data_IF_125086150106
#
_entry.id   IF_125086150106
#
_cell.length_a   1.000
_cell.length_b   1.000
_cell.length_c   1.000
_cell.angle_alpha   90.00
_cell.angle_beta   90.00
_cell.angle_gamma   90.00
#
_symmetry.space_group_name_H-M   'P 1'
#
loop_
_entity.id
_entity.type
_entity.pdbx_description
1 polymer ?
#
# COMPACT_ATOMS: atom_id res chain seq x y z
N UNK A 1 72.74 -17.35 3.21
CA UNK A 1 71.91 -18.94 3.05
C UNK A 1 71.41 -18.98 1.74
N UNK A 2 71.27 -20.28 1.28
CA UNK A 2 70.45 -20.51 0.02
C UNK A 2 68.60 -21.05 0.21
N UNK A 3 68.27 -20.70 -0.46
CA UNK A 3 67.10 -21.75 -0.23
C UNK A 3 66.51 -21.80 -2.09
N UNK A 4 66.49 -23.03 -1.92
CA UNK A 4 66.14 -23.86 -3.32
C UNK A 4 65.02 -24.11 -3.40
N UNK A 5 64.23 -23.55 -4.84
CA UNK A 5 63.56 -23.97 -5.48
C UNK A 5 62.69 -24.40 -5.48
N UNK A 6 61.82 -25.43 -5.60
CA UNK A 6 61.17 -26.55 -6.15
C UNK A 6 59.98 -26.20 -6.90
N UNK A 7 60.68 -26.69 -8.38
CA UNK A 7 59.37 -26.98 -9.29
C UNK A 7 58.56 -28.01 -9.03
N UNK A 8 57.71 -28.10 -8.74
CA UNK A 8 56.55 -29.24 -8.99
C UNK A 8 55.13 -28.79 -10.21
N UNK A 9 56.05 -29.63 -11.32
CA UNK A 9 55.03 -29.81 -12.33
C UNK A 9 53.79 -30.73 -12.27
N UNK A 10 52.85 -29.95 -12.08
CA UNK A 10 51.22 -30.25 -12.05
C UNK A 10 50.23 -30.56 -13.52
N UNK A 11 50.40 -31.78 -13.73
CA UNK A 11 49.40 -32.56 -14.78
C UNK A 11 47.91 -31.84 -14.61
N UNK A 12 47.44 -31.11 -15.30
CA UNK A 12 46.34 -30.69 -15.39
C UNK A 12 45.16 -31.66 -16.70
N UNK A 13 44.55 -32.22 -15.83
CA UNK A 13 43.58 -33.37 -16.27
C UNK A 13 42.40 -32.32 -16.64
N UNK A 14 42.75 -32.08 -17.91
CA UNK A 14 41.56 -31.19 -18.45
C UNK A 14 40.15 -32.64 -18.38
N UNK A 15 39.18 -32.46 -16.57
CA UNK A 15 38.00 -33.10 -16.96
C UNK A 15 36.84 -32.15 -17.81
N UNK A 16 36.76 -32.30 -19.47
CA UNK A 16 36.32 -31.90 -19.55
C UNK A 16 34.47 -32.68 -19.53
N UNK A 17 33.46 -32.02 -18.62
CA UNK A 17 32.35 -32.38 -18.29
C UNK A 17 31.92 -32.21 -19.38
N UNK A 18 30.99 -32.99 -20.23
CA UNK A 18 29.99 -32.78 -21.34
C UNK A 18 28.74 -32.46 -20.27
N UNK A 19 28.68 -31.53 -19.62
CA UNK A 19 26.71 -30.86 -19.17
C UNK A 19 26.71 -31.47 -20.62
N UNK A 20 25.76 -32.76 -20.38
CA UNK A 20 24.80 -32.76 -21.32
C UNK A 20 23.78 -31.97 -21.24
N UNK A 21 23.07 -30.83 -21.94
CA UNK A 21 22.09 -30.22 -21.99
C UNK A 21 21.22 -30.85 -22.39
N UNK A 22 20.20 -31.26 -21.44
CA UNK A 22 19.01 -32.11 -21.76
C UNK A 22 18.15 -30.97 -23.05
N UNK A 23 18.36 -31.52 -24.13
CA UNK A 23 17.59 -30.95 -25.29
C UNK A 23 16.28 -31.74 -24.94
N UNK A 24 15.66 -30.57 -24.85
CA UNK A 24 14.08 -31.31 -24.71
C UNK A 24 13.59 -31.37 -25.95
N UNK A 25 13.02 -32.84 -26.44
CA UNK A 25 12.94 -33.28 -27.34
C UNK A 25 11.51 -32.92 -27.95
N UNK A 26 11.46 -32.24 -28.67
CA UNK A 26 9.83 -32.14 -29.03
C UNK A 26 9.32 -33.54 -29.74
N UNK A 27 8.21 -33.37 -28.94
CA UNK A 27 7.24 -34.24 -29.21
C UNK A 27 5.66 -34.57 -29.55
N UNK A 28 5.23 -35.07 -30.69
CA UNK A 28 4.01 -34.65 -30.82
C UNK A 28 2.99 -35.72 -30.04
N UNK A 29 1.65 -35.13 -29.33
CA UNK A 29 1.05 -35.13 -28.68
C UNK A 29 -0.17 -36.85 -29.03
N UNK A 30 0.38 -37.85 -28.75
CA UNK A 30 -0.49 -39.09 -29.24
C UNK A 30 -1.87 -39.63 -27.98
N UNK A 31 -1.93 -39.00 -26.98
CA UNK A 31 -2.68 -38.95 -26.19
C UNK A 31 -2.75 -37.91 -24.63
N UNK A 32 -3.68 -37.31 -24.35
CA UNK A 32 -3.89 -36.29 -23.08
C UNK A 32 -4.26 -36.73 -21.84
N UNK A 33 -3.51 -37.22 -20.86
CA UNK A 33 -4.17 -37.66 -19.51
C UNK A 33 -4.13 -36.80 -18.72
N UNK A 34 -5.24 -36.37 -17.72
CA UNK A 34 -5.28 -35.09 -16.39
C UNK A 34 -5.38 -36.36 -15.52
N UNK A 35 -4.68 -36.04 -14.18
CA UNK A 35 -4.44 -36.84 -13.24
C UNK A 35 -4.72 -35.91 -12.06
N UNK A 36 -5.72 -36.34 -10.98
CA UNK A 36 -6.15 -35.38 -10.01
C UNK A 36 -7.11 -34.68 -9.44
N UNK A 37 -8.09 -34.94 -10.56
CA UNK A 37 -9.29 -34.08 -10.76
C UNK A 37 -9.97 -34.72 -9.78
N UNK A 38 -11.25 -34.44 -9.01
CA UNK A 38 -12.09 -34.32 -7.59
C UNK A 38 -13.81 -34.02 -8.40
N UNK A 39 -13.51 -32.44 -8.57
CA UNK A 39 -14.93 -32.06 -9.00
C UNK A 39 -14.75 -31.35 -10.09
N UNK A 40 -13.29 -30.78 -11.07
CA UNK A 40 -13.51 -30.60 -12.17
C UNK A 40 -13.77 -31.57 -12.81
N UNK A 41 -14.50 -31.77 -13.63
CA UNK A 41 -14.96 -32.42 -15.32
C UNK A 41 -14.14 -32.53 -16.12
N UNK A 42 -13.40 -33.59 -16.57
CA UNK A 42 -12.04 -34.16 -17.49
C UNK A 42 -12.37 -33.00 -18.17
N UNK A 43 -13.47 -32.89 -19.13
CA UNK A 43 -13.99 -32.12 -20.33
C UNK A 43 -14.14 -30.52 -20.06
N UNK A 44 -14.31 -30.39 -18.93
CA UNK A 44 -14.11 -28.52 -18.55
C UNK A 44 -12.80 -28.41 -18.13
N UNK A 45 -11.53 -29.13 -17.89
CA UNK A 45 -9.95 -28.81 -17.52
C UNK A 45 -9.82 -28.94 -19.05
N UNK A 46 -9.75 -29.77 -20.11
CA UNK A 46 -9.19 -29.75 -21.44
C UNK A 46 -9.73 -28.50 -22.53
N UNK A 47 -10.37 -28.03 -21.89
CA UNK A 47 -11.23 -27.08 -22.46
C UNK A 47 -10.46 -25.67 -21.92
N UNK A 48 -9.41 -25.41 -20.53
CA UNK A 48 -8.58 -24.98 -20.09
C UNK A 48 -7.22 -24.96 -20.87
N UNK A 49 -6.68 -26.85 -21.33
CA UNK A 49 -5.48 -27.01 -21.62
C UNK A 49 -5.84 -26.34 -23.45
N UNK A 50 -4.87 -25.44 -24.00
CA UNK A 50 -4.51 -25.25 -24.57
C UNK A 50 -3.64 -26.02 -26.19
N UNK A 51 -4.04 -27.41 -25.68
CA UNK A 51 -3.35 -28.41 -26.02
C UNK A 51 -4.60 -29.25 -27.09
N UNK A 52 -4.17 -30.00 -28.23
CA UNK A 52 -4.50 -31.11 -28.79
C UNK A 52 -3.97 -32.29 -28.97
N UNK A 53 -4.45 -33.66 -29.07
CA UNK A 53 -3.70 -34.75 -29.93
C UNK A 53 -3.50 -33.97 -30.91
N UNK A 54 -2.24 -34.65 -31.66
CA UNK A 54 -1.66 -33.96 -32.58
C UNK A 54 -0.64 -33.55 -33.01
N UNK A 55 -0.31 -32.17 -31.85
CA UNK A 55 -0.12 -31.26 -31.65
C UNK A 55 1.25 -31.53 -30.87
N UNK A 56 2.36 -30.51 -31.73
CA UNK A 56 3.64 -30.80 -31.41
C UNK A 56 4.01 -30.16 -30.21
N UNK A 57 4.66 -30.29 -28.72
CA UNK A 57 4.89 -30.24 -28.10
C UNK A 57 6.29 -29.63 -27.77
N UNK A 58 6.95 -28.22 -27.23
CA UNK A 58 8.27 -28.16 -26.83
C UNK A 58 8.08 -27.36 -25.22
N UNK A 59 9.25 -26.86 -24.80
CA UNK A 59 9.25 -25.65 -23.94
C UNK A 59 7.78 -24.48 -23.55
N UNK A 60 7.84 -24.10 -24.55
CA UNK A 60 7.12 -22.66 -24.67
C UNK A 60 5.53 -22.92 -24.80
N UNK A 61 5.15 -24.27 -25.17
CA UNK A 61 3.87 -24.71 -25.27
C UNK A 61 3.88 -25.40 -23.77
N UNK A 62 4.64 -25.88 -23.58
CA UNK A 62 4.56 -26.65 -21.83
C UNK A 62 3.83 -25.32 -20.92
N UNK A 63 4.40 -24.14 -20.93
CA UNK A 63 4.67 -23.50 -20.38
C UNK A 63 3.39 -22.94 -20.39
N UNK A 64 2.90 -22.33 -22.03
CA UNK A 64 1.66 -21.72 -22.31
C UNK A 64 0.50 -22.51 -21.21
N UNK A 65 0.37 -23.93 -22.05
CA UNK A 65 -0.58 -24.74 -21.21
C UNK A 65 -0.68 -24.47 -19.59
N UNK A 66 0.59 -24.96 -18.45
CA UNK A 66 0.54 -24.31 -17.41
C UNK A 66 -0.18 -22.98 -16.94
N UNK A 67 0.15 -21.87 -17.54
CA UNK A 67 -0.32 -20.61 -17.63
C UNK A 67 -1.61 -20.54 -17.69
N UNK A 68 -2.35 -21.13 -18.92
CA UNK A 68 -3.78 -21.23 -19.28
C UNK A 68 -4.34 -22.00 -17.90
N UNK A 69 -3.93 -22.86 -17.49
CA UNK A 69 -4.69 -24.40 -16.72
C UNK A 69 -4.56 -23.16 -15.48
N UNK A 70 -3.58 -22.13 -15.13
CA UNK A 70 -3.73 -21.41 -13.78
C UNK A 70 -4.65 -20.57 -13.88
N UNK A 71 -4.16 -19.59 -15.02
CA UNK A 71 -5.85 -18.93 -15.33
C UNK A 71 -6.86 -18.90 -15.38
N UNK A 72 -7.55 -20.53 -14.92
CA UNK A 72 -8.48 -21.15 -14.20
C UNK A 72 -9.23 -20.81 -13.12
N UNK A 73 -8.32 -20.40 -12.29
CA UNK A 73 -7.99 -20.49 -11.17
C UNK A 73 -8.60 -21.50 -9.98
N UNK A 74 -9.08 -22.80 -10.63
CA UNK A 74 -9.30 -23.81 -10.23
C UNK A 74 -8.40 -24.84 -9.86
N UNK A 75 -7.10 -24.76 -9.86
CA UNK A 75 -5.88 -25.77 -9.66
C UNK A 75 -5.15 -24.90 -8.61
N UNK A 76 -4.81 -25.58 -7.68
CA UNK A 76 -3.44 -25.00 -6.85
C UNK A 76 -2.10 -25.72 -7.25
N UNK A 77 -1.82 -26.36 -7.88
CA UNK A 77 -0.84 -27.15 -8.23
C UNK A 77 -1.06 -27.82 -10.11
N UNK A 78 -0.29 -27.43 -10.77
CA UNK A 78 -0.14 -28.21 -12.24
C UNK A 78 1.34 -28.78 -12.46
N UNK A 79 1.69 -30.17 -12.88
CA UNK A 79 2.71 -30.80 -13.13
C UNK A 79 2.75 -31.27 -14.35
N UNK A 80 3.63 -30.99 -15.36
CA UNK A 80 3.43 -31.32 -16.70
C UNK A 80 4.03 -32.15 -17.08
N UNK A 81 4.20 -33.51 -17.55
CA UNK A 81 5.18 -34.90 -17.60
C UNK A 81 4.66 -35.25 -19.04
N UNK A 82 5.61 -35.65 -19.24
CA UNK A 82 5.46 -36.54 -20.48
C UNK A 82 5.69 -38.48 -20.24
N UNK A 83 4.55 -38.56 -21.01
CA UNK A 83 5.27 -40.69 -20.80
C UNK A 83 5.21 -40.90 -22.13
N UNK A 84 6.17 -41.02 -23.14
CA UNK A 84 6.28 -41.47 -24.43
C UNK A 84 5.82 -40.43 -24.87
N UNK A 85 4.78 -40.41 -25.72
CA UNK A 85 4.29 -39.41 -26.88
C UNK A 85 2.92 -38.86 -25.98
N UNK A 86 2.41 -39.52 -24.78
CA UNK A 86 1.76 -39.15 -23.97
C UNK A 86 1.97 -37.99 -23.20
N UNK A 87 1.18 -36.85 -23.10
CA UNK A 87 0.96 -35.68 -22.33
C UNK A 87 -0.29 -35.77 -20.68
N UNK A 88 1.05 -35.86 -19.80
CA UNK A 88 0.13 -36.49 -18.68
C UNK A 88 0.31 -34.96 -17.63
N UNK A 89 -0.91 -34.32 -17.69
CA UNK A 89 -1.19 -33.10 -16.69
C UNK A 89 -1.34 -33.73 -15.03
N UNK A 90 -0.47 -33.25 -14.22
CA UNK A 90 -0.85 -33.60 -12.95
C UNK A 90 -1.19 -32.46 -12.53
N UNK A 91 -2.41 -32.10 -11.65
CA UNK A 91 -3.51 -30.96 -11.08
C UNK A 91 -3.28 -31.76 -9.67
N UNK A 92 -3.76 -30.64 -8.84
CA UNK A 92 -4.60 -30.56 -7.47
C UNK A 92 -4.75 -29.58 -7.23
N UNK A 93 -6.38 -30.12 -7.55
CA UNK A 93 -7.51 -29.14 -7.52
C UNK A 93 -7.74 -28.35 -5.93
N UNK A 94 -8.11 -26.91 -6.05
CA UNK A 94 -8.48 -25.70 -5.19
C UNK A 94 -9.54 -26.25 -4.26
N UNK A 95 -9.72 -26.86 -3.03
CA UNK A 95 -11.42 -26.51 -2.31
C UNK A 95 -12.09 -25.48 -3.05
N UNK A 96 -13.39 -26.18 -2.74
CA UNK A 96 -14.09 -25.03 -3.07
C UNK A 96 -14.98 -24.73 -1.99
N UNK A 97 -15.04 -23.46 -1.38
CA UNK A 97 -15.60 -22.91 -0.48
C UNK A 97 -17.45 -23.00 -0.27
N UNK A 98 -17.50 -24.07 0.74
CA UNK A 98 -19.18 -24.31 1.36
C UNK A 98 -19.49 -23.30 1.97
N UNK A 99 -19.07 -22.48 3.22
CA UNK A 99 -19.42 -21.83 3.90
C UNK A 99 -18.60 -20.57 4.34
N UNK A 100 -18.86 -19.34 4.91
CA UNK A 100 -18.25 -18.23 5.06
C UNK A 100 -19.07 -17.59 6.57
N UNK A 101 -17.94 -17.75 7.86
CA UNK A 101 -18.21 -17.50 8.89
C UNK A 101 -17.22 -16.60 9.12
N UNK A 102 -17.86 -15.52 9.70
CA UNK A 102 -17.53 -13.83 10.35
C UNK A 102 -17.80 -13.86 11.74
N UNK A 103 -16.26 -13.77 12.55
CA UNK A 103 -16.67 -13.67 14.03
C UNK A 103 -15.55 -13.02 14.43
N UNK A 104 -16.27 -11.76 15.44
CA UNK A 104 -15.66 -11.07 16.36
C UNK A 104 -15.29 -9.46 15.29
N UNK A 105 -15.51 -9.08 14.37
CA UNK A 105 -15.85 -8.13 13.82
C UNK A 105 -16.30 -6.89 14.18
N UNK A 106 -16.60 -6.18 15.12
CA UNK A 106 -17.83 -5.74 15.59
C UNK A 106 -17.25 -4.12 15.26
N UNK A 107 -16.12 -3.49 14.60
CA UNK A 107 -15.80 -2.11 14.09
C UNK A 107 -16.13 -2.31 12.32
N UNK A 108 -16.34 -3.51 12.03
CA UNK A 108 -16.71 -4.02 10.73
C UNK A 108 -17.82 -4.51 10.19
N UNK A 109 -18.84 -4.13 9.47
CA UNK A 109 -20.07 -4.63 9.64
C UNK A 109 -20.07 -6.04 8.73
N UNK A 110 -20.50 -6.85 8.63
CA UNK A 110 -20.42 -8.50 7.67
C UNK A 110 -20.75 -8.16 6.14
N UNK A 111 -21.47 -6.91 6.44
CA UNK A 111 -22.26 -6.51 4.74
C UNK A 111 -20.62 -5.90 3.90
N UNK A 112 -20.45 -5.47 4.89
CA UNK A 112 -18.71 -4.62 3.92
C UNK A 112 -17.40 -5.85 4.16
N UNK A 113 -17.53 -6.62 5.19
CA UNK A 113 -17.10 -7.47 4.33
C UNK A 113 -17.11 -8.46 3.96
N UNK A 114 -18.29 -8.63 3.36
CA UNK A 114 -18.95 -9.97 2.35
C UNK A 114 -18.68 -9.14 0.87
N UNK A 115 -18.86 -7.80 1.17
CA UNK A 115 -18.68 -7.17 -0.38
C UNK A 115 -16.86 -7.05 -0.60
N UNK A 116 -16.13 -7.08 0.40
CA UNK A 116 -14.67 -6.80 0.03
C UNK A 116 -14.60 -8.68 -0.32
N UNK A 117 -15.00 -9.51 0.74
CA UNK A 117 -14.59 -10.98 0.05
C UNK A 117 -14.81 -11.32 -1.50
N UNK A 118 -16.70 -10.66 -1.55
CA UNK A 118 -16.98 -10.80 -2.77
C UNK A 118 -16.25 -10.71 -4.17
N UNK A 119 -15.70 -8.58 -4.07
CA UNK A 119 -14.84 -8.26 -4.48
C UNK A 119 -13.49 -9.10 -5.36
N UNK A 120 -12.68 -9.81 -3.91
CA UNK A 120 -11.49 -10.59 -4.31
C UNK A 120 -11.55 -12.30 -4.75
N UNK A 121 -13.03 -12.46 -4.83
CA UNK A 121 -13.58 -13.59 -5.60
C UNK A 121 -13.50 -14.58 -4.28
N UNK A 122 -13.47 -14.40 -3.44
CA UNK A 122 -13.94 -15.64 -1.49
C UNK A 122 -15.32 -14.94 -1.44
N UNK A 123 -15.99 -16.26 -1.89
CA UNK A 123 -17.38 -16.27 -2.36
C UNK A 123 -18.16 -18.04 -2.35
N UNK A 124 -19.55 -17.91 -1.68
CA UNK A 124 -19.70 -19.37 -2.07
C UNK A 124 -19.64 -20.29 -3.44
N UNK A 125 -19.30 -21.53 -3.19
CA UNK A 125 -19.17 -22.08 -4.55
C UNK A 125 -18.05 -21.82 -5.09
N UNK A 126 -16.89 -20.96 -5.04
CA UNK A 126 -15.70 -20.29 -5.71
C UNK A 126 -14.94 -21.65 -5.13
N UNK A 127 -13.75 -21.31 -6.13
CA UNK A 127 -12.29 -22.04 -5.63
C UNK A 127 -11.63 -21.52 -4.58
N UNK A 128 -10.87 -21.92 -3.68
CA UNK A 128 -10.52 -20.75 -2.55
C UNK A 128 -9.18 -20.44 -2.85
N UNK A 129 -8.83 -19.50 -2.59
CA UNK A 129 -6.90 -19.35 -3.39
C UNK A 129 -6.79 -18.68 -1.83
N UNK A 130 -5.69 -19.17 -1.66
CA UNK A 130 -4.84 -19.18 0.06
C UNK A 130 -3.80 -17.67 -0.19
N UNK A 131 -3.81 -17.63 -1.87
CA UNK A 131 -3.33 -16.10 -1.88
C UNK A 131 -3.43 -15.22 -1.52
N UNK A 132 -4.43 -15.14 -1.88
CA UNK A 132 -5.76 -14.16 -1.79
C UNK A 132 -6.47 -14.07 -0.72
N UNK A 133 -6.67 -15.38 0.36
CA UNK A 133 -7.13 -15.21 1.41
C UNK A 133 -5.99 -14.28 1.92
N UNK A 134 -4.72 -15.03 2.23
CA UNK A 134 -3.88 -13.98 2.68
C UNK A 134 -3.42 -12.58 3.06
N UNK A 135 -3.65 -12.43 1.68
CA UNK A 135 -3.81 -11.00 1.07
C UNK A 135 -5.14 -10.02 1.61
N UNK A 136 -6.28 -10.50 1.81
CA UNK A 136 -7.36 -10.37 2.58
C UNK A 136 -7.35 -9.87 3.90
N UNK A 137 -6.56 -11.01 4.87
CA UNK A 137 -5.73 -11.14 5.99
C UNK A 137 -5.18 -10.00 6.17
N UNK A 138 -4.21 -9.57 5.44
CA UNK A 138 -3.11 -8.44 5.73
C UNK A 138 -4.12 -7.24 5.63
N UNK A 139 -4.85 -7.04 4.39
CA UNK A 139 -5.44 -6.05 4.33
C UNK A 139 -6.33 -5.39 5.38
N UNK A 140 -7.07 -6.56 6.04
CA UNK A 140 -7.95 -5.89 7.06
C UNK A 140 -7.57 -5.73 8.72
N UNK A 141 -5.66 -6.49 8.76
CA UNK A 141 -5.07 -5.62 9.78
C UNK A 141 -4.54 -4.49 9.86
N UNK A 142 -4.39 -4.00 7.92
CA UNK A 142 -3.51 -2.71 7.54
C UNK A 142 -4.85 -1.76 7.93
N UNK A 143 -6.13 -2.47 7.83
CA UNK A 143 -7.16 -1.45 7.92
C UNK A 143 -7.51 -1.11 9.58
N UNK A 144 -7.19 -2.28 10.80
CA UNK A 144 -7.47 -1.80 12.05
C UNK A 144 -6.03 -1.07 12.51
N UNK A 145 -5.07 -1.33 11.52
CA UNK A 145 -3.91 -0.28 12.26
C UNK A 145 -4.65 1.07 11.75
N UNK A 146 -4.71 1.47 10.57
CA UNK A 146 -5.38 2.81 10.35
C UNK A 146 -6.22 3.55 11.14
N UNK A 147 -6.95 2.59 11.38
CA UNK A 147 -7.49 3.43 12.83
C UNK A 147 -6.95 3.03 14.35
N UNK A 148 -5.91 2.92 14.46
CA UNK A 148 -5.08 2.82 15.37
C UNK A 148 -5.57 1.33 16.28
N UNK A 149 -6.05 0.08 15.93
CA UNK A 149 -6.20 -1.07 16.29
C UNK A 149 -4.76 -1.79 16.46
N UNK A 150 -3.49 -1.47 16.96
CA UNK A 150 -2.07 -2.18 16.62
C UNK A 150 -2.17 -3.68 17.48
N UNK A 151 -2.98 -4.12 17.95
CA UNK A 151 -3.14 -5.80 18.35
C UNK A 151 -4.59 -6.25 17.71
N UNK A 152 -4.33 -5.52 16.73
CA UNK A 152 -5.97 -6.33 16.00
C UNK A 152 -4.82 -7.67 14.90
N UNK A 153 -5.37 -8.64 15.37
CA UNK A 153 -5.35 -9.87 14.54
C UNK A 153 -6.38 -10.32 13.61
N UNK A 154 -6.15 -10.80 12.35
CA UNK A 154 -7.07 -11.64 11.35
C UNK A 154 -6.59 -12.81 11.11
N UNK A 155 -7.16 -13.99 11.26
CA UNK A 155 -6.76 -14.90 11.11
C UNK A 155 -8.02 -16.03 10.35
N UNK A 156 -7.70 -16.48 9.24
CA UNK A 156 -8.28 -17.60 8.35
C UNK A 156 -8.39 -18.91 8.87
N UNK A 157 -9.41 -19.69 9.47
CA UNK A 157 -9.11 -20.94 9.72
C UNK A 157 -10.15 -21.89 8.68
N UNK A 158 -9.59 -22.55 7.94
CA UNK A 158 -10.13 -23.32 6.82
C UNK A 158 -10.37 -24.85 7.64
N UNK A 159 -11.56 -25.34 7.41
CA UNK A 159 -11.85 -26.44 7.79
C UNK A 159 -12.45 -27.47 6.68
N UNK A 160 -11.56 -28.60 6.19
CA UNK A 160 -11.66 -29.19 5.57
C UNK A 160 -13.19 -30.01 5.21
N UNK A 161 -13.68 -30.22 4.24
CA UNK A 161 -15.31 -31.08 4.30
C UNK A 161 -14.94 -32.24 3.19
N UNK A 162 -15.80 -32.99 2.98
CA UNK A 162 -15.74 -34.21 2.10
C UNK A 162 -15.99 -33.36 0.68
N UNK A 163 -15.66 -34.26 -0.16
CA UNK A 163 -15.22 -33.71 -1.56
C UNK A 163 -14.80 -32.48 -2.19
N UNK A 164 -13.70 -32.34 -1.86
CA UNK A 164 -12.52 -31.17 -1.75
C UNK A 164 -13.45 -29.53 -1.77
N UNK A 165 -14.21 -29.76 -0.41
CA UNK A 165 -14.72 -28.33 0.07
C UNK A 165 -14.39 -28.21 1.36
N UNK A 166 -14.61 -26.90 1.47
CA UNK A 166 -14.23 -25.92 3.13
C UNK A 166 -15.04 -25.42 3.57
N UNK A 167 -15.17 -25.30 4.80
CA UNK A 167 -15.34 -24.22 5.43
C UNK A 167 -14.56 -22.91 6.09
N UNK A 168 -14.73 -21.78 5.42
CA UNK A 168 -13.85 -20.68 5.92
C UNK A 168 -14.51 -19.84 6.96
N UNK A 169 -13.72 -19.68 8.23
CA UNK A 169 -13.61 -19.09 9.26
C UNK A 169 -12.98 -18.11 9.24
N UNK A 170 -13.09 -16.72 9.15
CA UNK A 170 -12.37 -15.26 9.52
C UNK A 170 -12.79 -15.07 11.20
N UNK A 171 -11.65 -14.91 11.56
CA UNK A 171 -11.71 -14.90 12.99
C UNK A 171 -11.12 -13.39 12.96
N UNK A 172 -11.60 -12.38 13.78
CA UNK A 172 -10.77 -11.01 14.24
C UNK A 172 -10.95 -11.07 15.58
N UNK A 173 -9.39 -10.15 15.61
CA UNK A 173 -9.24 -10.22 17.32
C UNK A 173 -8.78 -8.53 17.15
N UNK A 174 -9.92 -7.84 17.48
CA UNK A 174 -9.63 -6.83 16.90
C UNK A 174 -8.92 -5.69 18.02
N UNK A 175 -8.74 -5.84 19.33
CA UNK A 175 -8.36 -4.96 20.15
C UNK A 175 -8.83 -4.03 20.53
N UNK A 176 -8.18 -3.30 21.76
CA UNK A 176 -8.50 -2.26 21.90
C UNK A 176 -7.28 -0.93 21.03
N UNK A 177 -7.93 0.31 20.88
CA UNK A 177 -7.61 1.18 19.50
C UNK A 177 -6.16 1.98 20.83
N UNK A 178 -5.08 2.53 19.96
CA UNK A 178 -4.17 3.19 20.85
C UNK A 178 -4.38 4.22 21.59
N UNK A 179 -4.48 4.38 22.80
CA UNK A 179 -4.32 6.01 23.32
C UNK A 179 -3.22 6.67 22.77
N UNK A 180 -2.86 8.25 23.13
CA UNK A 180 -1.77 9.32 22.78
C UNK A 180 -2.24 9.26 24.00
N UNK A 181 -0.60 8.79 24.93
CA UNK A 181 0.17 9.09 26.30
C UNK A 181 0.34 10.28 26.26
N UNK A 182 1.48 11.02 25.39
CA UNK A 182 1.89 11.91 25.45
C UNK A 182 2.21 12.66 23.81
N UNK A 183 2.32 13.90 24.05
CA UNK A 183 3.08 14.53 22.66
C UNK A 183 4.24 15.59 22.97
N UNK A 184 5.23 15.41 22.70
CA UNK A 184 6.00 16.44 22.85
C UNK A 184 6.57 17.31 21.53
N UNK A 185 6.72 18.75 21.93
CA UNK A 185 7.48 19.39 20.50
C UNK A 185 8.67 19.73 20.80
N UNK A 186 9.87 19.63 20.55
CA UNK A 186 10.97 19.99 20.41
C UNK A 186 11.69 20.83 19.57
N UNK A 187 12.16 21.90 19.99
CA UNK A 187 12.33 22.91 19.09
C UNK A 187 11.80 24.36 19.09
N UNK A 188 10.23 24.60 19.67
CA UNK A 188 9.69 25.39 19.79
C UNK A 188 9.62 26.23 21.09
N UNK A 189 10.44 27.68 20.42
CA UNK A 189 10.83 28.95 21.60
C UNK A 189 9.76 29.85 20.94
N UNK A 190 9.28 29.77 20.04
CA UNK A 190 8.30 31.13 19.91
C UNK A 190 6.82 30.85 20.05
N UNK A 191 6.24 29.99 20.01
CA UNK A 191 5.10 29.25 20.42
C UNK A 191 5.32 28.21 21.70
N UNK A 192 4.42 28.56 22.50
CA UNK A 192 4.67 27.84 23.64
C UNK A 192 3.69 25.74 23.07
N UNK A 193 3.59 25.61 23.73
CA UNK A 193 3.27 24.11 23.64
C UNK A 193 1.92 23.90 24.00
N UNK A 194 1.10 24.38 24.81
CA UNK A 194 -0.24 24.55 24.52
C UNK A 194 -0.90 25.42 23.55
N UNK A 195 -0.29 26.87 23.52
CA UNK A 195 -0.59 27.38 21.85
C UNK A 195 -0.57 26.17 20.48
N UNK A 196 0.53 25.28 20.24
CA UNK A 196 0.11 24.68 19.25
C UNK A 196 -0.47 23.52 19.38
N UNK A 197 -0.31 22.82 20.80
CA UNK A 197 -1.73 21.69 21.41
C UNK A 197 -3.21 22.58 20.93
N UNK A 198 -3.21 23.25 21.01
CA UNK A 198 -5.10 24.06 20.53
C UNK A 198 -4.82 24.25 18.63
N UNK A 199 -4.07 24.12 18.09
CA UNK A 199 -4.50 23.89 16.46
C UNK A 199 -4.46 22.73 16.12
N UNK A 200 -3.86 21.42 17.11
CA UNK A 200 -4.38 20.04 16.85
C UNK A 200 -5.34 19.15 17.16
N UNK A 201 -5.91 18.56 16.69
CA UNK A 201 -7.06 17.87 16.63
C UNK A 201 -6.66 16.62 17.48
N UNK A 202 -5.73 15.68 17.48
CA UNK A 202 -5.41 15.16 18.41
C UNK A 202 -4.79 15.71 20.04
N UNK A 203 -5.62 14.86 21.01
CA UNK A 203 -5.60 15.27 22.28
C UNK A 203 -5.09 13.85 23.20
N UNK A 204 -4.57 14.57 24.35
CA UNK A 204 -3.58 13.54 24.78
C UNK A 204 -4.13 14.02 26.51
N UNK A 205 -4.38 14.83 26.86
CA UNK A 205 -5.07 14.66 28.39
C UNK A 205 -6.54 15.61 28.25
N UNK A 206 -7.25 14.73 28.06
CA UNK A 206 -9.00 14.80 28.05
C UNK A 206 -9.39 14.43 29.01
N UNK A 207 -9.61 15.35 29.83
CA UNK A 207 -10.87 15.39 31.33
C UNK A 207 -11.82 14.31 30.91
N UNK A 208 -12.29 13.00 32.03
CA UNK A 208 -13.02 12.14 32.09
C UNK A 208 -14.19 12.73 31.82
N UNK A 209 -14.86 13.71 31.67
CA UNK A 209 -15.76 14.07 31.59
C UNK A 209 -15.90 14.76 29.99
N UNK A 210 -15.05 14.75 29.11
CA UNK A 210 -14.64 15.00 27.86
C UNK A 210 -15.11 13.61 27.07
N UNK A 211 -16.02 13.09 26.59
CA UNK A 211 -16.34 12.15 25.91
C UNK A 211 -16.40 12.08 24.18
N UNK A 212 -15.66 13.19 24.46
CA UNK A 212 -16.16 13.66 22.90
C UNK A 212 -14.87 14.09 22.04
N UNK A 213 -13.58 14.29 22.96
CA UNK A 213 -12.06 14.32 22.48
C UNK A 213 -11.76 13.15 21.69
N UNK A 214 -11.11 13.23 20.19
CA UNK A 214 -10.24 12.07 20.11
C UNK A 214 -8.91 11.98 20.70
N UNK A 215 -8.89 11.08 21.47
CA UNK A 215 -7.80 10.79 22.35
C UNK A 215 -6.96 9.68 21.64
N UNK A 216 -7.54 8.92 20.38
CA UNK A 216 -7.42 7.61 19.79
C UNK A 216 -6.24 7.86 18.76
N UNK A 217 -4.92 7.56 18.46
CA UNK A 217 -4.08 7.44 17.78
C UNK A 217 -4.44 7.34 16.65
N UNK A 218 -4.67 8.44 15.50
CA UNK A 218 -4.99 7.43 13.79
C UNK A 218 -3.51 8.41 13.39
N UNK A 219 -2.74 7.74 12.44
CA UNK A 219 -1.75 8.28 11.49
C UNK A 219 -2.34 9.43 10.60
N UNK A 220 -3.20 9.46 10.34
CA UNK A 220 -3.81 10.15 9.65
C UNK A 220 -4.55 11.49 9.95
N UNK A 221 -4.58 11.77 10.90
CA UNK A 221 -5.08 12.58 12.00
C UNK A 221 -3.63 13.56 12.15
N UNK A 222 -2.91 12.64 12.66
CA UNK A 222 -1.56 13.21 13.11
C UNK A 222 -0.62 14.24 11.78
N UNK A 223 -0.86 13.82 10.68
CA UNK A 223 -0.38 13.94 9.27
C UNK A 223 -1.07 15.40 9.54
N UNK A 224 -2.65 15.61 9.44
CA UNK A 224 -3.16 16.36 9.43
C UNK A 224 -2.91 17.67 10.36
N UNK A 225 -2.59 17.21 11.58
CA UNK A 225 -2.14 18.32 12.73
C UNK A 225 -0.83 18.73 12.41
N UNK A 226 0.38 18.27 11.68
CA UNK A 226 1.70 18.73 11.39
C UNK A 226 1.10 19.50 10.03
N UNK A 227 0.24 19.54 8.87
CA UNK A 227 0.11 21.12 8.58
C UNK A 227 -0.35 21.98 8.87
N UNK A 228 -1.41 21.62 10.23
CA UNK A 228 -2.06 22.63 10.93
C UNK A 228 -1.24 23.23 10.93
N UNK A 229 -0.41 22.84 12.00
CA UNK A 229 0.92 23.47 12.97
C UNK A 229 1.84 24.17 11.83
N UNK A 230 2.25 23.50 10.59
CA UNK A 230 3.14 24.21 9.89
C UNK A 230 2.23 25.42 9.21
N UNK A 231 0.99 25.25 8.48
CA UNK A 231 0.39 26.49 8.14
C UNK A 231 0.31 28.03 9.02
N UNK A 232 0.01 26.97 10.51
CA UNK A 232 0.16 28.51 11.78
C UNK A 232 1.29 29.09 11.85
N UNK A 233 2.48 28.41 11.73
CA UNK A 233 3.69 29.31 11.86
C UNK A 233 4.13 29.90 10.53
N UNK A 234 3.32 29.97 8.86
CA UNK A 234 3.90 29.82 8.05
C UNK A 234 3.13 31.31 7.90
N UNK A 235 2.02 31.46 8.51
CA UNK A 235 0.94 32.09 8.08
C UNK A 235 0.98 33.27 9.23
N UNK A 236 2.59 33.09 10.06
CA UNK A 236 2.83 34.31 11.04
C UNK A 236 4.06 34.39 10.61
N UNK A 237 4.76 34.78 9.39
CA UNK A 237 5.85 35.04 8.73
C UNK A 237 7.17 33.99 8.89
N UNK A 238 6.93 32.66 9.30
CA UNK A 238 8.12 32.05 9.41
C UNK A 238 7.71 30.93 8.34
N UNK A 239 8.38 31.17 7.12
CA UNK A 239 8.20 31.01 5.64
C UNK A 239 9.20 29.56 5.60
N UNK A 240 10.01 29.56 6.48
CA UNK A 240 11.02 28.64 6.19
C UNK A 240 10.83 27.38 7.54
N UNK A 241 9.74 27.25 8.15
CA UNK A 241 9.48 26.44 8.86
C UNK A 241 9.42 24.99 8.59
N UNK A 242 9.96 24.08 9.61
CA UNK A 242 9.97 22.69 8.91
C UNK A 242 9.69 21.99 10.05
N UNK A 243 9.07 20.76 9.71
CA UNK A 243 9.14 19.72 11.01
C UNK A 243 10.40 18.21 10.71
N UNK A 244 11.29 18.82 11.01
CA UNK A 244 12.67 17.94 10.66
C UNK A 244 12.42 16.45 11.13
N UNK A 245 11.50 16.06 11.80
CA UNK A 245 11.50 14.87 12.05
C UNK A 245 10.01 14.88 12.95
N UNK A 246 9.25 13.26 12.57
CA UNK A 246 8.21 12.94 13.30
C UNK A 246 8.84 11.17 13.86
N UNK A 247 8.99 11.22 15.04
CA UNK A 247 8.83 9.83 16.08
C UNK A 247 7.67 9.20 16.44
N UNK A 248 7.14 8.69 16.37
CA UNK A 248 6.14 7.68 17.25
C UNK A 248 6.75 6.48 17.79
N UNK A 249 6.33 6.59 19.27
CA UNK A 249 7.04 5.34 19.53
C UNK A 249 5.90 4.51 20.48
N UNK A 250 5.52 3.36 20.66
CA UNK A 250 4.10 3.08 21.16
C UNK A 250 5.02 2.14 22.30
N UNK A 251 4.06 1.64 23.46
CA UNK A 251 4.27 1.09 24.67
C UNK A 251 4.17 -0.72 24.21
N UNK A 252 5.11 -1.45 24.83
CA UNK A 252 5.35 -3.18 24.85
C UNK A 252 3.92 -3.27 24.27
N UNK A 253 2.43 -3.18 25.07
CA UNK A 253 1.67 -3.67 24.68
C UNK A 253 0.34 -3.28 23.73
N UNK A 254 1.19 -2.35 23.29
CA UNK A 254 0.45 -1.09 21.70
C UNK A 254 -0.43 -0.98 22.30
N UNK A 255 -0.90 -0.28 23.73
CA UNK A 255 -1.88 0.71 24.01
C UNK A 255 -2.08 1.95 24.13
N UNK A 256 -0.56 2.26 24.09
CA UNK A 256 -0.27 3.14 24.42
C UNK A 256 0.74 3.95 23.33
N UNK A 257 0.76 5.42 23.04
CA UNK A 257 1.32 6.25 21.74
C UNK A 257 1.70 7.36 22.44
N UNK A 258 3.44 7.79 22.24
CA UNK A 258 4.24 8.71 22.62
C UNK A 258 4.86 9.49 21.24
N UNK A 259 4.36 10.45 21.03
CA UNK A 259 4.69 11.39 19.48
C UNK A 259 5.63 12.59 19.79
N UNK A 260 6.59 12.85 19.36
CA UNK A 260 7.60 13.36 19.63
C UNK A 260 7.95 14.28 17.67
N UNK A 261 7.53 15.37 17.77
CA UNK A 261 7.60 16.65 16.74
C UNK A 261 9.00 17.15 17.08
N UNK A 262 9.99 17.08 16.21
CA UNK A 262 11.38 17.94 15.88
C UNK A 262 11.07 18.81 15.10
N UNK A 263 11.23 20.48 15.56
CA UNK A 263 10.82 21.37 14.69
C UNK A 263 12.12 22.29 14.17
N UNK A 264 12.13 22.99 13.58
CA UNK A 264 12.71 24.13 13.48
C UNK A 264 11.95 25.33 12.80
N UNK A 265 12.00 26.23 13.64
CA UNK A 265 10.76 27.33 13.53
C UNK A 265 11.36 28.50 12.26
N UNK A 266 12.93 28.41 12.06
CA UNK A 266 12.94 29.28 11.43
C UNK A 266 13.48 30.82 11.73
N UNK A 267 13.72 31.83 10.72
CA UNK A 267 13.22 33.30 11.38
C UNK A 267 11.73 33.62 10.66
N UNK A 268 11.27 34.79 11.51
CA UNK A 268 10.28 35.50 10.62
C UNK A 268 10.35 36.37 9.24
N UNK A 269 10.05 36.56 8.53
CA UNK A 269 10.10 36.85 7.22
C UNK A 269 9.34 38.23 6.78
N UNK A 270 9.32 39.13 6.48
CA UNK A 270 8.31 40.50 5.87
C UNK A 270 8.44 40.29 4.57
N UNK A 271 7.20 40.84 3.77
CA UNK A 271 7.09 41.29 1.93
C UNK A 271 7.87 42.05 1.95
N UNK A 272 8.90 42.06 1.46
CA UNK A 272 9.57 43.82 0.29
C UNK A 272 8.87 43.94 -0.52
N UNK A 273 8.71 42.79 -1.49
CA UNK A 273 7.91 43.35 -2.90
C UNK A 273 7.01 42.49 -3.05
N UNK A 274 5.98 42.56 -3.60
CA UNK A 274 5.02 41.43 -5.41
C UNK A 274 5.49 42.05 -6.35
N UNK A 275 5.68 41.09 -7.38
CA UNK A 275 5.91 40.81 -8.37
C UNK A 275 5.54 40.17 -9.38
N UNK A 276 3.99 40.46 -9.85
CA UNK A 276 3.47 40.04 -11.03
C UNK A 276 3.80 39.55 -12.54
N UNK A 277 4.44 38.41 -12.83
CA UNK A 277 5.05 37.85 -14.09
C UNK A 277 4.39 36.66 -14.59
N UNK A 278 4.38 36.76 -16.51
CA UNK A 278 3.49 36.20 -17.28
C UNK A 278 2.89 36.79 -18.10
N UNK A 279 1.82 36.31 -18.78
CA UNK A 279 1.03 36.85 -19.43
C UNK A 279 -0.42 37.54 -19.08
N UNK A 280 -0.18 38.76 -18.70
CA UNK A 280 -1.56 39.38 -17.32
C UNK A 280 -2.62 39.78 -18.21
N UNK A 281 -2.52 39.50 -19.49
CA UNK A 281 -3.43 40.24 -20.47
C UNK A 281 -3.89 41.59 -20.21
N UNK A 282 -3.13 42.71 -19.69
CA UNK A 282 -3.72 44.05 -19.01
C UNK A 282 -4.33 44.13 -18.02
N UNK A 283 -4.37 42.83 -17.46
CA UNK A 283 -5.18 43.10 -15.75
C UNK A 283 -3.90 43.39 -14.98
N UNK A 284 -2.93 43.82 -15.03
CA UNK A 284 -1.34 43.83 -14.19
C UNK A 284 -2.06 44.25 -12.64
N UNK A 285 -2.72 45.83 -13.11
CA UNK A 285 -2.62 47.18 -12.13
C UNK A 285 -4.55 46.66 -11.48
N UNK A 286 -5.01 46.18 -11.79
CA UNK A 286 -6.50 45.90 -10.92
C UNK A 286 -6.14 44.56 -9.93
N UNK A 287 -4.98 43.54 -10.49
CA UNK A 287 -4.09 42.83 -9.67
C UNK A 287 -3.77 42.98 -8.01
N UNK A 288 -2.74 44.08 -8.86
CA UNK A 288 -1.58 44.47 -7.78
C UNK A 288 -2.85 45.29 -6.85
N UNK A 289 -3.67 45.84 -7.42
CA UNK A 289 -5.04 46.71 -6.47
C UNK A 289 -5.81 45.47 -5.33
N UNK A 290 -5.92 44.61 -5.73
CA UNK A 290 -7.07 43.81 -5.29
C UNK A 290 -6.43 42.55 -4.19
N UNK A 291 -5.15 42.11 -4.51
CA UNK A 291 -4.12 41.18 -3.48
C UNK A 291 -3.98 41.28 -2.66
N UNK A 292 -4.64 40.57 -1.64
CA UNK A 292 -3.98 40.90 0.17
C UNK A 292 -2.23 41.37 0.09
N UNK A 293 -1.59 40.73 -0.28
CA UNK A 293 -0.13 40.71 0.25
C UNK A 293 0.44 42.01 0.00
N UNK A 294 0.97 42.31 1.28
CA UNK A 294 1.15 44.27 0.74
C UNK A 294 2.71 44.20 1.47
N UNK A 295 3.76 45.19 0.71
CA UNK A 295 4.54 45.33 1.02
C UNK A 295 4.89 45.68 2.25
N UNK A 296 6.36 45.47 3.24
CA UNK A 296 6.19 45.75 4.54
C UNK A 296 5.49 45.08 5.97
N UNK A 297 4.34 44.13 5.59
CA UNK A 297 4.15 43.15 6.35
C UNK A 297 4.22 41.96 6.73
N UNK A 298 3.73 41.35 7.85
CA UNK A 298 4.89 39.34 7.99
C UNK A 298 4.34 38.95 6.71
N UNK A 299 5.12 37.85 6.18
CA UNK A 299 4.68 36.51 5.12
C UNK A 299 3.45 36.05 6.11
N UNK A 300 2.64 36.00 4.93
CA UNK A 300 1.68 34.95 5.26
C UNK A 300 1.14 33.96 4.26
N UNK A 301 1.22 32.82 4.62
CA UNK A 301 0.66 31.44 3.73
C UNK A 301 -0.45 31.09 3.25
N UNK A 302 -1.29 31.59 3.96
CA UNK A 302 -2.81 31.95 3.46
C UNK A 302 -3.42 32.56 2.46
N UNK A 303 -2.86 33.99 2.66
CA UNK A 303 -3.04 34.78 1.71
C UNK A 303 -2.32 34.75 -0.17
N UNK A 304 -0.68 34.08 0.63
CA UNK A 304 -0.10 33.87 -0.81
C UNK A 304 -1.17 32.47 -1.69
N UNK A 305 -1.68 31.45 -1.08
CA UNK A 305 -2.75 30.47 -1.72
C UNK A 305 -3.56 30.99 -2.03
N UNK A 306 -4.52 32.07 -1.22
CA UNK A 306 -5.46 32.70 -1.54
C UNK A 306 -5.45 33.87 -2.69
N UNK A 307 -4.38 34.02 -3.15
CA UNK A 307 -3.55 34.94 -4.20
C UNK A 307 -3.26 34.04 -5.45
N UNK A 308 -3.05 32.43 -5.55
CA UNK A 308 -3.11 31.97 -6.20
C UNK A 308 -4.30 31.33 -6.64
N UNK A 309 -4.95 31.20 -6.02
CA UNK A 309 -6.71 30.75 -6.40
C UNK A 309 -7.75 31.94 -6.84
N UNK A 310 -7.24 32.91 -6.49
CA UNK A 310 -8.09 33.80 -6.48
C UNK A 310 -7.45 34.52 -8.52
N UNK A 311 -6.10 34.87 -8.82
CA UNK A 311 -5.79 34.78 -9.81
C UNK A 311 -6.06 33.64 -10.66
N UNK A 312 -6.09 32.64 -10.35
CA UNK A 312 -6.59 31.37 -11.44
C UNK A 312 -7.96 31.60 -11.55
N UNK A 313 -8.95 31.47 -10.15
CA UNK A 313 -10.74 31.71 -11.02
C UNK A 313 -10.76 33.38 -11.55
N UNK A 314 -9.82 34.08 -11.20
CA UNK A 314 -10.09 35.47 -12.18
C UNK A 314 -9.70 34.88 -13.54
N UNK A 315 -8.73 34.48 -14.02
CA UNK A 315 -8.51 34.00 -15.60
C UNK A 315 -9.64 33.01 -16.08
N UNK A 316 -9.98 31.86 -15.51
CA UNK A 316 -11.00 31.19 -15.51
C UNK A 316 -12.42 32.10 -15.91
N UNK A 317 -12.45 32.90 -15.56
CA UNK A 317 -13.62 33.47 -16.06
C UNK A 317 -13.37 34.33 -17.52
N UNK A 318 -12.39 34.44 -18.20
CA UNK A 318 -11.89 34.75 -19.30
C UNK A 318 -11.99 33.59 -20.68
N UNK A 319 -12.25 32.76 -20.07
CA UNK A 319 -12.37 31.39 -20.78
C UNK A 319 -11.01 30.17 -20.78
N UNK A 320 -9.86 30.71 -19.90
CA UNK A 320 -9.12 29.92 -19.35
C UNK A 320 -9.02 28.80 -18.75
N UNK A 321 -9.11 27.69 -19.12
CA UNK A 321 -9.42 26.35 -18.45
C UNK A 321 -8.61 25.83 -17.08
N UNK A 322 -7.63 26.01 -17.25
CA UNK A 322 -6.25 25.88 -16.49
C UNK A 322 -5.05 26.54 -16.16
N UNK A 323 -5.56 28.42 -15.87
CA UNK A 323 -4.31 28.97 -15.33
C UNK A 323 -3.58 28.59 -14.83
N UNK A 324 -1.97 28.35 -14.67
CA UNK A 324 -1.37 28.05 -13.30
C UNK A 324 -0.57 29.20 -12.79
N UNK A 325 -1.11 29.71 -11.25
CA UNK A 325 -0.46 30.40 -10.53
C UNK A 325 0.38 29.53 -9.66
N UNK A 326 1.68 30.26 -9.46
CA UNK A 326 2.86 29.45 -8.72
C UNK A 326 3.61 30.75 -8.29
N UNK A 327 3.63 30.77 -6.47
CA UNK A 327 3.82 31.77 -5.87
C UNK A 327 5.30 31.36 -5.77
N UNK A 328 6.84 32.02 -6.16
CA UNK A 328 8.34 32.16 -5.61
C UNK A 328 8.54 32.72 -4.64
N UNK A 329 8.40 32.55 -3.67
CA UNK A 329 9.55 33.60 -2.97
C UNK A 329 11.15 33.51 -2.99
N UNK A 330 11.23 34.69 -3.19
CA UNK A 330 12.90 34.93 -3.01
C UNK A 330 13.64 35.44 -1.98
N UNK A 331 14.25 35.15 -1.28
CA UNK A 331 14.79 35.15 -0.10
C UNK A 331 16.11 35.69 0.31
#
# INVERSE_FOLDING_TARGET
MKFKQLVAAGLMLSVAGMAKSAQESEFVVSDIKIEGLQRVALGAALTYLPVKVGDEMNSFRIAQAIRSLYASTHFESIEVLRDGDILVVKVKERPTISNIILEGNDDIKDEQLQESLDGSNIRLGEPLDKTVLTSIENGLKDFYYSIGKYNADVSAIITPLPRNRVDLKLLFEEGDAAKIEQINIVGNSIFDDATLFEQMELKFDAPWWDFLSETRYQKQTLTGDMETVTSYYKDRGYLKFDIESTQVSMTPEKAGIYVTLNIDEGEQYKVSEVELVGELLGHEDYLKLVLPITPGELYNQAEVTYTEEFISKYFGRFGYAYPSVTTIPDI
#
